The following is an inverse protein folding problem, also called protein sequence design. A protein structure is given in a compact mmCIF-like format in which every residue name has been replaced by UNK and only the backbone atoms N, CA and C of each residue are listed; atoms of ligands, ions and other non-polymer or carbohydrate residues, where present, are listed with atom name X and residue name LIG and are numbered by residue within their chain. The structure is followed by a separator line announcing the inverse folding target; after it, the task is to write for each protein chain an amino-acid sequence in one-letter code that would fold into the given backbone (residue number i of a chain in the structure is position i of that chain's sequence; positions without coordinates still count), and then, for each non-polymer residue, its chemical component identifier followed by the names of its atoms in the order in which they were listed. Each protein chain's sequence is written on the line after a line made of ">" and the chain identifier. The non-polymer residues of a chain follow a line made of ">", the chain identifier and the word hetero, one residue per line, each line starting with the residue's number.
data_IF_195936038978
#
_entry.id   IF_195936038978
#
_cell.length_a   1.000
_cell.length_b   1.000
_cell.length_c   1.000
_cell.angle_alpha   90.00
_cell.angle_beta   90.00
_cell.angle_gamma   90.00
#
_symmetry.space_group_name_H-M   'P 1'
#
loop_
_entity.id
_entity.type
_entity.pdbx_description
1 polymer ?
#
# COMPACT_ATOMS: atom_id res chain seq x y z
N UNK A 1 22.49 1.56 -9.68
CA UNK A 1 21.13 1.71 -8.40
C UNK A 1 21.09 3.01 -8.09
N UNK A 2 19.85 3.90 -8.39
CA UNK A 2 19.78 5.24 -7.94
C UNK A 2 18.73 4.76 -6.87
N UNK A 3 18.94 4.19 -5.62
CA UNK A 3 18.18 3.85 -4.43
C UNK A 3 17.12 4.82 -4.23
N UNK A 4 15.72 4.79 -4.41
CA UNK A 4 14.75 6.06 -3.93
C UNK A 4 15.45 6.42 -2.49
N UNK A 5 15.73 7.75 -2.85
CA UNK A 5 16.40 8.64 -1.39
C UNK A 5 14.76 9.16 -1.12
N UNK A 6 13.75 8.99 -0.59
CA UNK A 6 12.90 9.47 0.30
C UNK A 6 11.76 8.15 0.75
N UNK A 7 11.61 8.86 2.22
CA UNK A 7 10.11 7.90 2.68
C UNK A 7 10.22 6.55 2.71
N UNK A 8 11.28 5.59 3.11
CA UNK A 8 11.49 4.28 3.20
C UNK A 8 10.88 4.14 4.91
N UNK A 9 10.28 2.76 5.18
CA UNK A 9 10.02 2.33 6.47
C UNK A 9 11.19 2.66 7.02
N UNK A 10 11.49 2.67 8.74
CA UNK A 10 12.60 3.62 9.09
C UNK A 10 12.42 2.51 10.51
N UNK A 11 13.34 2.28 11.08
CA UNK A 11 13.20 1.88 12.60
C UNK A 11 13.64 2.94 13.87
N UNK A 12 12.35 3.02 15.01
CA UNK A 12 13.11 3.94 15.90
C UNK A 12 12.43 3.09 17.43
N UNK A 13 13.63 3.45 18.01
CA UNK A 13 13.94 2.55 19.51
C UNK A 13 14.25 3.77 20.22
N UNK A 14 13.24 3.69 21.17
CA UNK A 14 13.06 4.59 22.08
C UNK A 14 13.45 3.45 23.77
N UNK A 15 14.36 3.75 24.16
CA UNK A 15 15.02 3.49 25.76
C UNK A 15 14.39 4.09 26.57
N UNK A 16 14.44 2.95 28.01
CA UNK A 16 13.42 3.67 28.99
C UNK A 16 14.29 2.92 30.01
N UNK A 17 14.53 3.47 30.98
CA UNK A 17 14.79 3.36 32.71
C UNK A 17 13.89 3.38 33.45
N UNK A 18 13.28 2.66 34.25
CA UNK A 18 11.67 2.75 34.64
C UNK A 18 12.71 2.52 36.37
N UNK A 19 11.39 3.85 37.22
CA UNK A 19 12.31 3.75 38.45
C UNK A 19 12.16 2.62 39.62
N UNK A 20 12.66 2.04 40.49
CA UNK A 20 12.73 1.16 41.05
C UNK A 20 11.40 0.94 41.69
N UNK A 21 10.58 -0.05 41.90
CA UNK A 21 9.10 0.04 42.29
C UNK A 21 7.74 0.53 41.63
N UNK A 22 8.37 0.78 40.14
CA UNK A 22 7.20 1.54 39.43
C UNK A 22 7.18 0.84 37.78
N UNK A 23 7.89 -0.43 37.98
CA UNK A 23 7.66 -1.31 36.81
C UNK A 23 5.98 -1.27 36.89
N UNK A 24 5.29 -1.99 37.19
CA UNK A 24 3.90 -1.96 37.22
C UNK A 24 3.02 -1.38 36.95
N UNK A 25 3.50 0.16 37.05
CA UNK A 25 2.77 1.48 36.84
C UNK A 25 3.08 1.71 35.19
N UNK A 26 4.54 1.33 35.28
CA UNK A 26 4.92 1.44 33.70
C UNK A 26 4.17 0.73 32.73
N UNK A 27 4.37 -0.75 32.88
CA UNK A 27 3.69 -1.19 32.20
C UNK A 27 2.23 -0.95 31.85
N UNK A 28 1.56 -0.99 32.82
CA UNK A 28 -0.04 -0.29 32.28
C UNK A 28 -0.36 1.04 31.85
N UNK A 29 0.70 2.05 31.75
CA UNK A 29 0.94 3.30 30.42
C UNK A 29 1.17 2.97 29.47
N UNK A 30 2.40 1.83 29.61
CA UNK A 30 2.64 1.55 28.26
C UNK A 30 1.79 0.27 27.14
N UNK A 31 0.75 -0.36 28.20
CA UNK A 31 -0.22 -0.95 27.44
C UNK A 31 -1.26 0.04 26.62
N UNK A 32 -1.73 0.98 27.72
CA UNK A 32 -2.68 1.76 27.15
C UNK A 32 -2.31 3.28 25.76
N UNK A 33 -0.84 3.26 25.50
CA UNK A 33 -0.59 3.82 24.90
C UNK A 33 -0.46 3.30 23.59
N UNK A 34 -0.22 1.41 23.90
CA UNK A 34 0.14 0.22 22.38
C UNK A 34 -1.50 0.31 22.21
N UNK A 35 -2.46 0.26 22.70
CA UNK A 35 -3.83 -0.13 22.32
C UNK A 35 -4.15 1.04 21.44
N UNK A 36 -4.22 2.26 21.78
CA UNK A 36 -3.87 3.26 20.91
C UNK A 36 -3.27 3.74 19.89
N UNK A 37 -2.20 3.62 19.94
CA UNK A 37 -1.45 2.95 18.50
C UNK A 37 -1.83 1.73 17.63
N UNK A 38 -2.21 0.91 18.33
CA UNK A 38 -3.14 -0.08 17.54
C UNK A 38 -4.35 -0.05 16.37
N UNK A 39 -5.50 1.10 17.36
CA UNK A 39 -6.00 1.43 16.79
C UNK A 39 -6.16 2.24 15.62
N UNK A 40 -5.25 3.74 16.38
CA UNK A 40 -5.28 4.86 15.55
C UNK A 40 -4.40 4.98 14.10
N UNK A 41 -3.24 4.08 13.89
CA UNK A 41 -1.65 4.39 13.36
C UNK A 41 -1.88 3.21 12.31
N UNK A 42 -2.49 3.54 11.55
CA UNK A 42 -1.85 2.63 10.38
C UNK A 42 -0.54 2.48 9.48
N UNK A 43 -0.27 3.51 10.16
CA UNK A 43 1.20 3.97 9.63
C UNK A 43 2.37 3.09 10.75
N UNK A 44 1.87 2.49 11.79
CA UNK A 44 2.70 2.16 12.65
C UNK A 44 2.68 0.02 12.38
N UNK A 45 3.71 0.45 11.74
CA UNK A 45 3.87 -1.22 11.07
C UNK A 45 4.53 -2.27 12.02
N UNK A 46 4.90 -1.83 12.95
CA UNK A 46 5.53 -2.69 13.94
C UNK A 46 5.86 -2.13 15.66
N UNK A 47 5.14 -2.47 16.58
CA UNK A 47 5.59 -1.54 17.81
C UNK A 47 5.37 -2.33 19.15
N UNK A 48 6.22 -2.85 19.71
CA UNK A 48 6.94 -3.54 20.95
C UNK A 48 6.92 -2.86 21.81
N UNK A 49 6.85 -3.28 23.32
CA UNK A 49 7.62 -3.06 24.15
C UNK A 49 8.58 -4.15 24.72
N UNK A 50 9.70 -4.57 24.40
CA UNK A 50 10.68 -5.27 25.17
C UNK A 50 11.14 -4.88 26.67
N UNK A 51 11.58 -6.27 27.35
CA UNK A 51 12.18 -6.04 28.94
C UNK A 51 13.38 -6.46 28.44
N UNK A 52 14.45 -5.88 28.89
CA UNK A 52 15.95 -6.44 29.19
C UNK A 52 16.07 -7.55 30.36
N UNK A 53 15.96 -8.61 30.05
CA UNK A 53 16.28 -9.88 30.80
C UNK A 53 17.03 -9.74 31.93
N UNK A 54 18.21 -8.93 32.01
CA UNK A 54 19.74 -8.95 33.17
C UNK A 54 19.43 -7.83 33.63
N UNK A 55 18.07 -6.77 33.67
CA UNK A 55 17.98 -5.78 34.25
C UNK A 55 16.25 -5.56 33.67
N UNK A 56 15.50 -5.86 34.88
CA UNK A 56 14.17 -5.65 35.06
C UNK A 56 13.36 -4.26 35.25
N UNK A 57 14.31 -3.33 35.06
CA UNK A 57 13.93 -1.73 35.06
C UNK A 57 14.17 -1.12 33.65
N UNK A 58 14.60 -2.23 33.06
CA UNK A 58 15.36 -1.39 31.17
C UNK A 58 14.07 -1.95 30.70
N UNK A 59 13.59 -1.05 29.58
CA UNK A 59 12.41 -1.54 28.82
C UNK A 59 13.14 -0.62 27.24
N UNK A 60 12.39 -1.28 25.98
CA UNK A 60 12.60 -0.35 24.89
C UNK A 60 11.36 -0.51 24.01
N UNK A 61 10.69 0.57 23.51
CA UNK A 61 9.92 0.27 22.45
C UNK A 61 10.88 0.01 21.44
N UNK A 62 10.23 -1.22 20.16
CA UNK A 62 10.71 -1.00 19.39
C UNK A 62 9.67 -0.93 17.87
N UNK A 63 10.11 0.42 17.15
CA UNK A 63 9.19 0.98 16.58
C UNK A 63 9.46 0.91 15.17
N UNK A 64 8.70 0.69 14.13
CA UNK A 64 9.00 0.42 12.08
C UNK A 64 7.41 1.38 11.82
N UNK A 65 8.29 2.77 11.57
CA UNK A 65 6.96 3.81 10.63
C UNK A 65 7.14 3.67 8.96
N UNK A 66 6.00 3.35 8.58
CA UNK A 66 6.13 3.35 7.34
C UNK A 66 6.85 4.27 6.49
N UNK A 67 6.37 5.66 7.00
CA UNK A 67 7.28 6.48 6.52
C UNK A 67 7.44 8.00 7.71
N UNK A 68 7.90 9.08 7.37
CA UNK A 68 7.92 10.18 7.86
C UNK A 68 6.67 10.85 8.39
N UNK A 69 5.11 10.75 7.32
CA UNK A 69 4.24 10.88 7.98
C UNK A 69 3.53 10.58 9.16
N UNK A 70 4.01 9.68 9.05
CA UNK A 70 3.17 8.14 10.14
C UNK A 70 3.80 8.67 11.44
N UNK A 71 5.22 8.90 11.61
CA UNK A 71 6.03 9.28 12.63
C UNK A 71 5.26 10.82 13.28
N UNK A 72 5.34 11.55 12.12
CA UNK A 72 4.80 12.96 12.28
C UNK A 72 3.43 12.35 13.00
N UNK A 73 2.49 11.99 12.44
CA UNK A 73 0.78 11.44 13.27
C UNK A 73 1.03 11.26 14.43
N UNK A 74 2.11 10.32 14.60
CA UNK A 74 2.49 9.34 16.15
C UNK A 74 2.55 10.66 17.08
N UNK A 75 3.69 11.39 16.27
CA UNK A 75 3.71 12.54 17.70
C UNK A 75 3.08 13.74 18.15
N UNK A 76 1.81 13.82 17.04
CA UNK A 76 0.51 14.69 17.04
C UNK A 76 -0.34 13.94 17.82
N UNK A 77 -0.53 12.73 18.04
CA UNK A 77 -1.70 12.22 18.96
C UNK A 77 -1.82 12.47 20.47
N UNK A 78 -3.29 12.58 20.26
CA UNK A 78 -3.54 13.36 21.93
C UNK A 78 -3.49 12.46 22.93
N UNK A 79 -3.02 11.07 22.96
CA UNK A 79 -2.72 9.80 24.19
C UNK A 79 -0.82 9.80 24.71
N UNK A 80 -0.40 10.79 23.43
CA UNK A 80 1.12 10.72 23.48
C UNK A 80 1.83 11.58 24.75
N UNK A 81 1.16 13.37 24.38
CA UNK A 81 1.42 13.83 25.44
C UNK A 81 0.79 13.40 27.33
N UNK A 82 -0.15 12.78 27.08
CA UNK A 82 -0.49 12.07 28.33
C UNK A 82 0.40 10.85 29.14
N UNK A 83 1.04 10.12 27.62
CA UNK A 83 2.21 8.82 27.87
C UNK A 83 3.15 9.67 28.57
N UNK A 84 3.59 10.47 27.67
CA UNK A 84 5.46 11.50 27.53
C UNK A 84 5.09 12.01 29.62
N UNK A 85 3.84 12.44 30.12
CA UNK A 85 3.40 13.38 31.27
C UNK A 85 3.73 11.98 32.22
N UNK A 86 3.16 10.85 32.23
CA UNK A 86 3.11 9.71 32.53
C UNK A 86 4.41 9.12 33.19
N UNK A 87 5.43 9.22 32.00
CA UNK A 87 6.71 8.58 32.16
C UNK A 87 7.82 9.45 32.57
N UNK A 88 7.30 10.64 32.92
CA UNK A 88 8.30 11.67 33.80
C UNK A 88 8.14 11.38 35.16
N UNK A 89 7.14 11.11 35.56
CA UNK A 89 6.57 10.35 37.06
C UNK A 89 7.14 9.11 37.19
N UNK A 90 7.61 8.36 36.25
CA UNK A 90 7.61 6.62 36.51
C UNK A 90 8.85 6.49 35.93
N UNK A 91 10.18 6.95 35.46
CA UNK A 91 11.03 6.67 34.79
C UNK A 91 11.90 7.81 34.53
N UNK A 92 13.47 7.56 34.68
CA UNK A 92 14.60 7.85 35.25
C UNK A 92 15.20 8.86 33.86
N UNK A 93 14.96 7.28 33.00
CA UNK A 93 15.57 8.24 31.13
C UNK A 93 14.66 7.62 30.47
N UNK A 94 14.62 8.38 29.19
CA UNK A 94 14.69 8.21 27.87
C UNK A 94 14.86 8.64 26.70
N UNK A 95 15.42 7.99 25.86
CA UNK A 95 16.58 8.24 24.92
C UNK A 95 15.97 7.81 23.61
N UNK A 96 16.41 8.64 22.56
CA UNK A 96 15.55 7.89 21.19
C UNK A 96 17.08 7.60 19.98
N UNK A 97 16.18 6.73 19.70
CA UNK A 97 17.60 6.52 18.22
C UNK A 97 16.48 6.15 17.07
N UNK A 98 16.39 6.84 15.59
CA UNK A 98 16.27 6.40 14.48
C UNK A 98 17.58 5.99 13.84
N UNK A 99 16.94 4.90 12.96
CA UNK A 99 17.88 4.31 11.98
C UNK A 99 17.20 4.36 10.79
N UNK A 100 17.47 5.24 9.85
CA UNK A 100 16.79 5.27 8.54
C UNK A 100 16.65 6.75 7.79
N UNK A 101 16.12 7.65 6.97
CA UNK A 101 15.67 8.17 6.39
C UNK A 101 14.44 8.92 6.74
N UNK A 102 15.01 10.08 7.66
CA UNK A 102 13.11 10.52 7.75
C UNK A 102 13.51 11.95 7.30
N UNK A 103 12.46 12.83 7.08
CA UNK A 103 12.18 14.42 6.74
C UNK A 103 12.67 15.58 7.98
N UNK A 104 13.24 16.58 7.14
CA UNK A 104 13.28 17.28 7.85
C UNK A 104 12.54 17.74 9.06
N UNK A 105 11.09 18.23 8.59
CA UNK A 105 10.34 18.22 9.95
C UNK A 105 9.97 16.78 10.55
N UNK A 106 10.22 15.77 10.41
CA UNK A 106 10.01 14.90 11.60
C UNK A 106 11.14 14.84 12.19
N UNK A 107 11.89 15.17 11.54
CA UNK A 107 13.90 15.66 12.67
C UNK A 107 13.61 16.75 13.31
N UNK A 108 12.80 17.43 12.84
CA UNK A 108 12.94 19.07 13.80
C UNK A 108 11.85 18.98 15.07
N UNK A 109 10.59 17.53 14.52
CA UNK A 109 9.89 17.58 15.46
C UNK A 109 10.12 16.43 17.16
N UNK A 110 11.02 15.32 16.49
CA UNK A 110 11.69 14.26 17.24
C UNK A 110 12.50 15.06 18.11
N UNK A 111 13.55 16.06 17.49
CA UNK A 111 14.45 17.32 18.44
C UNK A 111 13.89 17.92 19.56
N UNK A 112 12.85 18.48 19.35
CA UNK A 112 11.87 19.40 19.96
C UNK A 112 11.00 18.59 21.11
N UNK A 113 11.06 17.64 21.50
CA UNK A 113 10.53 16.27 22.57
C UNK A 113 11.56 16.55 24.13
N UNK A 114 13.11 16.95 23.10
CA UNK A 114 13.68 17.23 24.28
C UNK A 114 14.89 16.12 24.57
N UNK A 115 14.40 14.95 24.29
CA UNK A 115 14.93 13.79 25.14
C UNK A 115 16.35 13.49 23.87
N UNK A 116 17.26 13.05 24.49
CA UNK A 116 18.29 12.46 24.25
C UNK A 116 18.06 11.75 22.67
N UNK A 117 18.84 12.45 21.95
CA UNK A 117 18.04 11.80 20.70
C UNK A 117 19.54 11.64 19.00
N UNK A 118 19.66 10.16 18.61
CA UNK A 118 20.33 10.28 17.74
C UNK A 118 19.65 9.85 16.50
N UNK A 119 20.01 9.88 15.18
CA UNK A 119 20.16 9.53 14.03
C UNK A 119 20.83 9.51 13.17
N UNK A 120 20.49 8.10 12.76
CA UNK A 120 21.73 7.30 12.03
C UNK A 120 21.12 6.65 10.60
N UNK A 121 21.33 7.54 9.49
CA UNK A 121 20.61 8.23 7.91
C UNK A 121 21.19 6.99 7.11
N UNK A 122 19.92 5.75 6.39
CA UNK A 122 20.53 5.11 5.92
C UNK A 122 21.98 5.49 4.96
N UNK A 123 22.48 4.38 4.33
CA UNK A 123 23.76 4.61 3.99
C UNK A 123 23.62 3.63 2.50
N UNK A 124 24.30 3.89 1.40
CA UNK A 124 23.89 2.84 0.43
C UNK A 124 24.20 1.03 0.48
N UNK A 125 24.08 0.96 1.53
CA UNK A 125 24.33 -0.49 2.05
C UNK A 125 22.72 -0.86 2.59
N UNK A 126 22.55 -1.80 2.34
CA UNK A 126 21.01 -2.63 2.73
C UNK A 126 20.28 -2.58 1.89
N UNK A 127 18.72 -3.16 2.33
CA UNK A 127 17.40 -3.35 1.69
C UNK A 127 16.23 -3.84 2.34
N UNK A 128 15.28 -2.83 1.98
CA UNK A 128 13.76 -2.87 2.98
C UNK A 128 13.23 -4.23 1.48
N UNK A 129 12.48 -4.96 2.05
CA UNK A 129 11.29 -5.96 1.50
C UNK A 129 10.35 -5.09 1.45
N UNK A 130 9.45 -5.47 0.21
CA UNK A 130 8.57 -4.88 0.07
C UNK A 130 7.01 -5.69 0.93
N UNK A 131 7.19 -6.61 1.12
CA UNK A 131 6.38 -6.76 2.24
C UNK A 131 5.85 -6.58 3.59
N UNK A 132 6.79 -5.59 3.93
CA UNK A 132 7.11 -4.41 5.04
C UNK A 132 6.07 -3.38 4.98
N UNK A 133 5.97 -3.36 3.70
CA UNK A 133 4.87 -1.95 3.14
C UNK A 133 3.34 -2.54 3.19
N UNK A 134 2.63 -3.48 4.04
CA UNK A 134 1.19 -4.19 4.04
C UNK A 134 -0.10 -3.14 4.06
N UNK A 135 0.18 -2.19 4.47
CA UNK A 135 -0.56 -0.62 4.17
C UNK A 135 -0.54 -0.37 2.83
N UNK A 136 0.12 0.33 2.51
CA UNK A 136 0.34 0.62 0.77
C UNK A 136 -0.01 -0.43 0.09
N UNK A 137 0.77 -1.41 0.31
CA UNK A 137 -0.29 -3.12 -0.67
C UNK A 137 -1.31 -3.10 -0.73
N UNK A 138 -2.18 -3.41 0.77
CA UNK A 138 -3.70 -3.25 0.97
C UNK A 138 -4.33 -1.99 0.21
N UNK A 139 -3.81 -0.97 0.36
CA UNK A 139 -4.16 -0.16 0.01
C UNK A 139 -4.46 0.10 -1.79
N UNK A 140 -3.37 -0.55 -2.81
CA UNK A 140 -3.42 -0.42 -3.90
C UNK A 140 -4.36 -1.95 -4.24
N UNK A 141 -4.28 -2.71 -3.78
CA UNK A 141 -5.39 -4.11 -3.61
C UNK A 141 -6.54 -3.67 -3.68
N UNK A 142 -7.25 -3.08 -2.93
CA UNK A 142 -8.48 -2.47 -2.85
C UNK A 142 -9.27 -1.44 -3.90
N UNK A 143 -8.26 -0.74 -4.25
CA UNK A 143 -8.00 0.47 -5.24
C UNK A 143 -8.10 -0.01 -6.65
N UNK A 144 -7.45 -1.17 -6.68
CA UNK A 144 -7.40 -2.35 -8.36
C UNK A 144 -8.50 -3.06 -8.48
N UNK A 145 -9.17 -3.56 -7.61
CA UNK A 145 -10.44 -4.53 -7.05
C UNK A 145 -11.37 -3.17 -7.28
N UNK A 146 -11.49 -1.82 -6.66
CA UNK A 146 -12.57 -0.24 -6.73
C UNK A 146 -12.84 -0.16 -8.38
N UNK A 147 -11.46 -0.06 -8.66
CA UNK A 147 -11.12 0.14 -10.01
C UNK A 147 -12.51 -0.67 -11.11
N UNK A 148 -12.16 -2.18 -10.71
CA UNK A 148 -12.58 -2.88 -11.81
C UNK A 148 -13.95 -3.57 -11.70
N UNK A 149 -14.82 -2.89 -10.43
CA UNK A 149 -15.86 -3.00 -9.94
C UNK A 149 -16.26 -1.35 -10.51
N UNK A 150 -15.68 -0.39 -10.80
CA UNK A 150 -16.59 0.84 -10.93
C UNK A 150 -16.74 1.68 -12.70
N UNK A 151 -15.50 0.40 -13.13
CA UNK A 151 -14.97 1.20 -14.61
C UNK A 151 -16.39 1.28 -15.51
N UNK A 152 -17.09 0.24 -15.36
CA UNK A 152 -18.57 0.52 -15.68
C UNK A 152 -20.06 0.73 -15.64
N UNK A 153 -20.00 0.84 -14.24
CA UNK A 153 -20.29 1.27 -13.14
C UNK A 153 -21.07 2.36 -12.98
N UNK A 154 -19.58 2.81 -12.86
CA UNK A 154 -19.49 4.54 -12.46
C UNK A 154 -18.22 4.78 -12.59
N UNK A 155 -18.33 5.37 -14.08
CA UNK A 155 -16.73 6.14 -14.45
C UNK A 155 -16.57 7.07 -13.95
N UNK A 156 -16.94 8.33 -13.42
CA UNK A 156 -16.51 9.05 -12.29
C UNK A 156 -15.46 8.84 -11.14
N UNK A 157 -15.69 7.39 -10.27
CA UNK A 157 -15.40 6.84 -9.51
C UNK A 157 -14.49 6.20 -10.21
N UNK A 158 -14.24 5.37 -10.97
CA UNK A 158 -13.18 4.65 -11.47
C UNK A 158 -12.20 6.09 -11.96
N UNK A 159 -12.44 6.78 -12.13
CA UNK A 159 -11.28 8.14 -13.29
C UNK A 159 -11.04 8.36 -11.99
N UNK A 160 -11.64 9.14 -10.62
CA UNK A 160 -11.01 9.72 -9.58
C UNK A 160 -9.67 8.49 -9.53
N UNK A 161 -9.77 7.25 -9.24
CA UNK A 161 -8.28 6.61 -8.82
C UNK A 161 -7.33 6.16 -9.51
N UNK A 162 -7.59 6.83 -11.23
CA UNK A 162 -7.01 7.44 -12.10
C UNK A 162 -5.82 8.41 -11.23
N UNK A 163 -4.03 7.93 -12.15
CA UNK A 163 -3.05 9.35 -12.16
C UNK A 163 -3.57 9.83 -13.17
N UNK A 164 -3.00 10.91 -13.53
CA UNK A 164 -2.82 12.04 -14.50
C UNK A 164 -2.11 11.61 -15.90
N UNK A 165 -1.08 10.57 -15.55
CA UNK A 165 -0.88 10.64 -16.69
C UNK A 165 -0.85 9.04 -16.82
N UNK A 166 -1.79 8.45 -16.53
CA UNK A 166 -2.44 7.25 -16.39
C UNK A 166 -2.67 6.64 -18.08
N UNK A 167 -2.09 5.20 -17.83
CA UNK A 167 -2.12 4.82 -19.41
C UNK A 167 -2.68 2.71 -19.26
N UNK A 168 -3.68 3.00 -20.45
CA UNK A 168 -3.97 1.44 -20.61
C UNK A 168 -3.61 0.74 -21.95
N UNK A 169 -3.43 -0.85 -21.85
CA UNK A 169 -3.05 -1.32 -22.96
C UNK A 169 -4.08 -2.95 -22.71
N UNK A 170 -4.71 -3.30 -23.53
CA UNK A 170 -5.52 -4.48 -23.77
C UNK A 170 -4.21 -5.34 -24.73
N UNK A 171 -3.49 -6.39 -23.85
CA UNK A 171 -2.79 -6.80 -24.40
C UNK A 171 -2.68 -8.31 -25.49
N UNK A 172 -2.19 -7.67 -26.49
CA UNK A 172 -2.11 -8.68 -27.62
C UNK A 172 -1.96 -8.39 -28.88
N UNK A 173 -2.54 -8.77 -29.80
CA UNK A 173 -2.55 -8.53 -31.54
C UNK A 173 -4.02 -8.43 -31.97
N UNK A 174 -5.12 -8.81 -31.02
CA UNK A 174 -6.63 -8.77 -31.10
C UNK A 174 -7.09 -8.07 -31.94
N UNK A 175 -8.14 -7.73 -32.43
CA UNK A 175 -9.01 -6.53 -32.87
C UNK A 175 -9.74 -6.11 -31.97
N UNK A 176 -9.36 -5.92 -30.86
CA UNK A 176 -9.91 -5.45 -29.21
C UNK A 176 -8.19 -4.60 -29.08
N UNK A 177 -7.29 -5.06 -29.22
CA UNK A 177 -6.05 -4.96 -28.70
C UNK A 177 -5.93 -3.61 -29.03
N UNK A 178 -5.69 -2.82 -28.08
CA UNK A 178 -5.15 -1.20 -27.88
C UNK A 178 -4.46 -0.99 -26.80
N UNK A 179 -3.75 0.82 -26.94
CA UNK A 179 -3.40 1.91 -25.89
C UNK A 179 -4.78 2.78 -25.81
N UNK A 180 -4.51 2.78 -24.82
CA UNK A 180 -5.02 4.24 -24.52
C UNK A 180 -5.07 5.09 -23.20
N UNK A 181 -5.17 6.11 -23.50
CA UNK A 181 -4.69 7.17 -22.04
C UNK A 181 -6.05 7.13 -21.61
N UNK A 182 -6.62 8.10 -20.38
CA UNK A 182 -8.08 8.10 -19.27
C UNK A 182 -9.28 8.51 -20.71
N UNK A 183 -8.78 9.21 -21.27
CA UNK A 183 -10.00 9.27 -22.23
C UNK A 183 -10.58 8.62 -23.24
N UNK A 184 -9.74 8.12 -24.12
CA UNK A 184 -9.66 6.62 -24.98
C UNK A 184 -10.22 5.85 -24.28
N UNK A 185 -10.25 5.11 -23.11
CA UNK A 185 -10.33 3.98 -22.07
C UNK A 185 -11.62 4.43 -22.10
N UNK A 186 -12.26 5.57 -21.30
CA UNK A 186 -13.81 5.53 -20.95
C UNK A 186 -14.53 5.62 -22.31
N UNK A 187 -14.07 6.72 -22.98
CA UNK A 187 -15.04 7.16 -24.34
C UNK A 187 -15.11 5.90 -25.45
N UNK A 188 -14.08 5.17 -25.94
CA UNK A 188 -13.79 4.56 -27.00
C UNK A 188 -14.19 3.24 -26.78
N UNK A 189 -12.93 2.32 -25.45
CA UNK A 189 -12.71 1.25 -25.19
C UNK A 189 -13.77 0.12 -24.53
N UNK A 190 -14.27 0.89 -23.24
CA UNK A 190 -15.31 0.38 -22.64
C UNK A 190 -16.56 0.83 -23.44
N UNK A 191 -16.62 1.54 -24.24
CA UNK A 191 -18.35 1.83 -24.96
C UNK A 191 -17.76 0.67 -26.12
N UNK A 192 -17.00 0.28 -26.52
CA UNK A 192 -17.01 -0.80 -27.87
C UNK A 192 -16.37 -2.36 -27.00
N UNK A 193 -16.11 -2.85 -25.92
CA UNK A 193 -16.35 -3.59 -24.83
C UNK A 193 -18.27 -3.95 -24.92
N UNK A 194 -18.71 -2.97 -24.53
CA UNK A 194 -19.83 -2.89 -24.02
C UNK A 194 -20.86 -3.44 -25.38
N UNK A 195 -20.19 -2.70 -26.75
CA UNK A 195 -21.22 -3.00 -27.83
C UNK A 195 -21.14 -4.72 -28.48
N UNK A 196 -19.53 -5.42 -27.95
CA UNK A 196 -19.48 -6.44 -28.44
C UNK A 196 -20.12 -7.54 -26.69
N UNK A 197 -20.50 -7.35 -26.07
CA UNK A 197 -20.65 -7.67 -24.95
C UNK A 197 -21.96 -7.00 -24.20
N UNK A 198 -22.87 -7.19 -24.81
CA UNK A 198 -24.12 -6.35 -24.29
C UNK A 198 -24.82 -6.56 -23.08
N UNK A 199 -25.04 -7.56 -22.55
CA UNK A 199 -25.22 -8.47 -21.32
C UNK A 199 -24.42 -8.34 -20.27
N UNK A 200 -23.08 -7.20 -20.68
CA UNK A 200 -22.10 -7.20 -19.57
C UNK A 200 -21.34 -8.18 -19.39
N UNK A 201 -20.19 -8.49 -18.26
CA UNK A 201 -19.26 -9.81 -18.12
C UNK A 201 -19.39 -9.42 -16.35
N UNK A 202 -19.58 -10.82 -16.12
CA UNK A 202 -19.45 -11.11 -14.71
C UNK A 202 -17.75 -11.57 -14.44
N UNK A 203 -17.57 -10.72 -13.55
CA UNK A 203 -16.36 -10.86 -13.40
C UNK A 203 -15.90 -11.48 -11.79
N UNK A 204 -15.14 -12.54 -11.87
CA UNK A 204 -14.86 -12.77 -10.62
C UNK A 204 -13.08 -12.78 -10.39
N UNK A 205 -12.67 -11.78 -9.23
CA UNK A 205 -11.37 -12.00 -8.77
C UNK A 205 -10.96 -13.65 -8.08
N UNK A 206 -10.26 -14.22 -8.51
CA UNK A 206 -9.61 -15.68 -8.55
C UNK A 206 -8.36 -15.29 -7.35
N UNK A 207 -7.34 -14.82 -7.76
CA UNK A 207 -6.28 -14.72 -6.99
C UNK A 207 -5.82 -12.91 -6.73
N UNK A 208 -5.31 -12.45 -5.97
CA UNK A 208 -4.97 -11.30 -6.44
C UNK A 208 -3.36 -11.39 -5.08
N UNK A 209 -2.22 -11.20 -6.10
CA UNK A 209 -0.81 -10.87 -5.90
C UNK A 209 -0.32 -9.54 -5.86
N UNK A 210 0.30 -8.76 -5.47
CA UNK A 210 0.81 -7.49 -5.29
C UNK A 210 1.88 -7.29 -3.69
N UNK A 211 2.45 -6.09 -4.24
CA UNK A 211 3.55 -5.55 -3.61
C UNK A 211 2.86 -4.02 -3.40
N UNK A 212 3.81 -2.87 -3.47
CA UNK A 212 3.63 -1.57 -2.86
C UNK A 212 3.88 -0.84 -4.26
N UNK A 213 3.96 -0.90 -5.05
CA UNK A 213 4.03 -0.31 -6.42
C UNK A 213 3.12 -1.25 -7.45
N UNK A 214 2.69 -2.68 -7.68
CA UNK A 214 1.92 -3.23 -8.69
C UNK A 214 1.14 -4.54 -7.86
N UNK A 215 -0.05 -4.44 -8.61
CA UNK A 215 -0.71 -5.65 -8.14
C UNK A 215 -0.94 -6.07 -9.71
N UNK A 216 -1.63 -7.60 -9.21
CA UNK A 216 -1.89 -8.35 -9.98
C UNK A 216 -3.21 -8.77 -9.68
N UNK A 217 -4.21 -8.66 -10.31
CA UNK A 217 -5.75 -9.59 -10.64
C UNK A 217 -5.62 -10.86 -11.27
N UNK A 218 -5.64 -11.99 -10.56
CA UNK A 218 -6.02 -13.16 -11.94
C UNK A 218 -7.51 -12.92 -11.52
N UNK A 219 -8.53 -13.12 -12.64
CA UNK A 219 -9.64 -13.02 -12.96
C UNK A 219 -10.11 -14.05 -13.94
N UNK A 220 -11.20 -14.37 -13.44
CA UNK A 220 -12.13 -15.40 -13.92
C UNK A 220 -13.65 -13.86 -14.95
N UNK A 221 -13.43 -14.17 -16.19
CA UNK A 221 -14.83 -13.34 -17.06
C UNK A 221 -15.80 -14.66 -17.38
N UNK A 222 -17.04 -14.82 -16.67
CA UNK A 222 -17.86 -15.12 -17.90
C UNK A 222 -19.07 -14.03 -18.61
N UNK A 223 -19.32 -14.45 -19.75
CA UNK A 223 -20.03 -13.21 -20.59
C UNK A 223 -20.86 -13.92 -21.77
N UNK A 224 -21.57 -13.33 -22.76
CA UNK A 224 -22.09 -13.85 -24.03
C UNK A 224 -21.91 -12.71 -24.75
N UNK A 225 -20.68 -12.76 -25.71
CA UNK A 225 -20.39 -12.08 -27.06
C UNK A 225 -21.46 -12.26 -27.83
N UNK A 226 -21.58 -11.52 -28.80
CA UNK A 226 -22.07 -11.17 -30.02
C UNK A 226 -21.54 -11.97 -31.28
N UNK A 227 -20.90 -12.89 -30.92
CA UNK A 227 -20.56 -14.26 -31.89
C UNK A 227 -20.11 -15.41 -31.13
N UNK A 228 -21.20 -15.35 -29.73
CA UNK A 228 -20.90 -16.81 -28.78
C UNK A 228 -20.73 -16.06 -27.47
N UNK A 229 -20.86 -17.58 -27.00
CA UNK A 229 -20.08 -17.44 -25.44
C UNK A 229 -18.17 -16.84 -25.49
N UNK A 230 -18.22 -15.84 -24.56
CA UNK A 230 -17.03 -15.17 -24.22
C UNK A 230 -16.70 -15.19 -22.42
N UNK A 231 -16.42 -16.74 -22.66
CA UNK A 231 -15.68 -16.92 -21.13
C UNK A 231 -14.10 -16.97 -21.14
N UNK A 232 -13.62 -16.06 -20.54
CA UNK A 232 -11.81 -15.82 -20.45
C UNK A 232 -11.36 -15.79 -19.16
N UNK A 233 -10.39 -15.42 -19.03
CA UNK A 233 -9.17 -15.49 -17.97
C UNK A 233 -8.07 -14.14 -18.64
N UNK A 234 -8.36 -13.56 -17.14
CA UNK A 234 -7.70 -12.38 -17.41
C UNK A 234 -6.53 -12.37 -16.34
N UNK A 235 -5.31 -11.60 -16.51
CA UNK A 235 -4.51 -11.01 -15.44
C UNK A 235 -4.23 -10.00 -15.69
N UNK A 236 -4.62 -9.13 -15.13
CA UNK A 236 -4.95 -7.85 -14.70
C UNK A 236 -3.82 -6.65 -13.89
N UNK A 237 -3.06 -6.33 -14.51
CA UNK A 237 -1.64 -5.92 -13.76
C UNK A 237 -1.87 -4.37 -13.86
N UNK A 238 -1.65 -3.64 -12.76
CA UNK A 238 -1.38 -2.48 -11.96
C UNK A 238 -0.19 -2.32 -11.90
N UNK A 239 -0.09 -0.89 -12.00
CA UNK A 239 1.18 -0.27 -11.35
C UNK A 239 0.37 1.55 -10.37
N UNK A 240 0.88 1.91 -9.19
CA UNK A 240 0.81 2.81 -9.20
C UNK A 240 1.65 3.87 -8.40
N UNK A 241 1.61 5.33 -8.63
CA UNK A 241 2.27 6.35 -8.92
C UNK A 241 1.33 7.17 -7.72
N UNK A 242 2.10 7.76 -6.74
CA UNK A 242 1.38 9.06 -5.94
C UNK A 242 -0.13 8.30 -5.30
N UNK A 243 -0.25 6.88 -5.25
CA UNK A 243 -1.66 6.21 -4.56
C UNK A 243 -2.59 6.09 -5.92
N UNK A 244 -2.47 6.51 -6.86
CA UNK A 244 -3.39 6.33 -8.46
C UNK A 244 -2.50 5.05 -8.92
N UNK A 245 -3.38 4.49 -9.49
CA UNK A 245 -3.15 3.86 -10.66
C UNK A 245 -2.54 4.48 -11.89
N UNK A 246 -1.33 4.15 -12.20
CA UNK A 246 -0.75 4.91 -13.41
C UNK A 246 -0.87 4.20 -14.64
N UNK A 247 -1.18 2.72 -14.64
CA UNK A 247 -0.88 1.90 -15.87
C UNK A 247 -1.94 0.83 -15.51
N UNK A 248 -2.41 0.40 -16.14
CA UNK A 248 -3.16 -0.92 -16.00
C UNK A 248 -3.36 -1.70 -17.62
N UNK A 249 -2.60 -2.89 -17.72
CA UNK A 249 -2.42 -3.81 -18.68
C UNK A 249 -3.07 -4.75 -18.62
N UNK A 250 -4.09 -5.47 -19.46
CA UNK A 250 -4.77 -6.31 -19.16
C UNK A 250 -4.37 -7.23 -20.33
N UNK A 251 -4.04 -8.87 -19.85
CA UNK A 251 -4.03 -9.69 -20.61
C UNK A 251 -4.73 -10.96 -20.71
N UNK A 252 -4.80 -11.53 -21.79
CA UNK A 252 -6.40 -12.45 -22.37
C UNK A 252 -6.12 -13.50 -23.30
N UNK A 253 -7.13 -14.13 -23.78
CA UNK A 253 -7.01 -14.89 -24.60
C UNK A 253 -7.47 -14.24 -26.02
N UNK A 254 -6.38 -13.70 -26.89
CA UNK A 254 -6.64 -13.10 -28.09
C UNK A 254 -7.45 -13.99 -28.72
N UNK A 255 -7.11 -15.53 -29.21
CA UNK A 255 -8.19 -16.31 -29.66
C UNK A 255 -9.48 -16.37 -29.05
N UNK A 256 -10.41 -16.11 -28.47
CA UNK A 256 -11.13 -15.94 -27.84
C UNK A 256 -11.94 -14.60 -28.09
N UNK A 257 -10.88 -13.31 -27.83
CA UNK A 257 -11.37 -12.18 -28.59
C UNK A 257 -12.07 -11.90 -30.10
N UNK A 258 -11.34 -12.68 -30.92
CA UNK A 258 -11.39 -13.04 -31.86
C UNK A 258 -12.50 -13.44 -32.93
N UNK A 259 -12.57 -14.88 -31.88
CA UNK A 259 -13.40 -15.57 -32.44
C UNK A 259 -15.21 -15.58 -32.06
N UNK A 260 -15.02 -14.85 -30.27
CA UNK A 260 -16.05 -14.72 -29.86
C UNK A 260 -16.91 -13.29 -30.00
N UNK A 261 -16.15 -12.49 -30.39
CA UNK A 261 -16.28 -10.87 -30.38
C UNK A 261 -16.28 -10.56 -32.19
N UNK A 262 -15.43 -10.72 -32.82
CA UNK A 262 -15.03 -10.19 -34.22
C UNK A 262 -15.70 -11.13 -35.05
N UNK A 263 -15.88 -12.60 -34.93
CA UNK A 263 -16.68 -13.91 -35.69
C UNK A 263 -15.05 -13.94 -37.02
N UNK A 264 -14.37 -13.94 -36.44
CA UNK A 264 -12.97 -13.89 -37.32
C UNK A 264 -12.25 -15.61 -37.77
N UNK A 265 -11.91 -15.98 -38.42
CA UNK A 265 -11.63 -17.41 -38.10
C UNK A 265 -10.00 -17.26 -38.11
N UNK A 266 -9.76 -17.71 -36.97
CA UNK A 266 -7.59 -17.93 -36.71
C UNK A 266 -7.68 -19.56 -37.47
N UNK A 267 -6.94 -19.28 -38.75
CA UNK A 267 -6.24 -20.45 -39.04
C UNK A 267 -5.13 -20.57 -38.80
N UNK A 268 -4.35 -21.49 -38.42
CA UNK A 268 -2.87 -21.68 -37.87
C UNK A 268 -2.55 -21.42 -39.23
N UNK A 269 -1.18 -20.33 -39.53
CA UNK A 269 0.01 -20.54 -40.08
C UNK A 269 1.11 -21.27 -40.24
N UNK A 270 1.06 -22.66 -40.94
CA UNK A 270 1.75 -23.61 -40.83
C UNK A 270 3.59 -23.01 -41.37
#
# INVERSE_FOLDING_TARGET
>A
HEGVKGDNPFLLIARIQVKPGKVNEYLEIADTVDNEVQEAEPGMLFHNFDSDPLNPLKFTWSEVYENSEALLFHLNAPYIPEYVGAHDRLADSFEIEIYGNISKEAFEAVTALGFPFKHFKTTNVGYTRDNILTNKRKANIGKAQEFLDTAFSNPDKARSLLHKNFSFEFMGICSLCTKADTDSFFNEFLPEVGRLIPEGIALEVVDTIGDSDSVVLRVSGKAQGINGTYNNNYAMVYKFADGKIISFNEYHSDLLAETRLYKKQVVPTN
#
